data_IF_289159857618
#
_entry.id   IF_289159857618
#
_cell.length_a   1.000
_cell.length_b   1.000
_cell.length_c   1.000
_cell.angle_alpha   90.00
_cell.angle_beta   90.00
_cell.angle_gamma   90.00
#
_symmetry.space_group_name_H-M   'P 1'
#
loop_
_entity.id
_entity.type
_entity.pdbx_description
1 polymer ?
#
# COMPACT_ATOMS: atom_id res chain seq x y z
N UNK A 1 35.67 23.98 5.06
CA UNK A 1 36.11 22.85 6.05
C UNK A 1 34.66 22.05 6.19
N UNK A 2 34.04 21.18 5.56
CA UNK A 2 33.17 20.09 6.12
C UNK A 2 31.68 20.64 7.25
N UNK A 3 30.64 20.72 5.93
CA UNK A 3 29.14 20.78 6.30
C UNK A 3 28.91 19.52 7.01
N UNK A 4 29.15 18.67 7.77
CA UNK A 4 28.79 18.17 8.58
C UNK A 4 27.58 17.95 9.63
N UNK A 5 26.41 19.08 8.73
CA UNK A 5 25.55 18.75 9.26
C UNK A 5 24.24 18.32 9.93
N UNK A 6 24.69 16.81 9.69
CA UNK A 6 23.87 16.16 10.84
C UNK A 6 25.49 15.79 12.18
N UNK A 7 25.00 16.67 12.56
CA UNK A 7 25.76 17.03 13.64
C UNK A 7 25.96 15.34 14.36
N UNK A 8 27.07 15.35 14.63
CA UNK A 8 27.59 13.66 15.66
C UNK A 8 26.29 13.69 16.69
N UNK A 9 25.28 14.29 17.30
CA UNK A 9 24.67 14.00 18.47
C UNK A 9 23.55 13.68 18.49
N UNK A 10 23.10 13.46 17.27
CA UNK A 10 21.51 12.98 17.23
C UNK A 10 21.57 11.66 17.36
N UNK A 11 22.62 11.17 16.33
CA UNK A 11 22.84 9.45 16.21
C UNK A 11 23.09 8.85 17.59
N UNK A 12 23.86 9.68 18.24
CA UNK A 12 24.26 9.24 19.86
C UNK A 12 23.17 9.16 20.58
N UNK A 13 21.68 9.87 20.36
CA UNK A 13 21.15 10.00 21.47
C UNK A 13 20.03 9.00 21.08
N UNK A 14 19.41 8.85 22.28
CA UNK A 14 18.36 7.68 22.72
C UNK A 14 16.80 8.38 21.61
N UNK A 15 16.12 7.67 20.93
CA UNK A 15 16.66 6.26 20.19
C UNK A 15 17.53 5.71 19.72
N UNK A 16 18.32 6.58 18.86
CA UNK A 16 18.81 6.20 17.86
C UNK A 16 20.31 5.42 18.34
N UNK A 17 20.63 5.91 19.02
CA UNK A 17 22.01 5.17 20.18
C UNK A 17 21.73 3.57 20.36
N UNK A 18 20.64 3.43 20.86
CA UNK A 18 20.11 2.61 20.43
C UNK A 18 19.40 1.03 19.35
N UNK A 19 20.04 1.83 18.35
CA UNK A 19 19.35 1.25 17.34
C UNK A 19 20.86 -0.19 16.98
N UNK A 20 20.19 -1.60 16.91
CA UNK A 20 21.10 -2.46 16.37
C UNK A 20 21.47 -2.31 15.25
N UNK A 21 22.49 -3.05 14.85
CA UNK A 21 23.57 -2.82 13.44
C UNK A 21 22.81 -3.12 12.36
N UNK A 22 22.42 -3.84 12.44
CA UNK A 22 21.02 -4.83 11.71
C UNK A 22 20.16 -3.91 11.33
N UNK A 23 19.75 -2.78 11.38
CA UNK A 23 18.80 -1.80 11.30
C UNK A 23 19.33 -0.33 10.92
N UNK A 24 20.62 -0.58 10.53
CA UNK A 24 21.26 0.61 10.23
C UNK A 24 20.72 1.21 9.24
N UNK A 25 20.67 0.22 7.98
CA UNK A 25 20.51 0.25 6.30
C UNK A 25 18.92 0.81 6.41
N UNK A 26 18.30 -0.12 7.28
CA UNK A 26 16.69 0.77 7.45
C UNK A 26 16.10 2.13 7.94
N UNK A 27 17.03 2.42 8.45
CA UNK A 27 17.24 3.58 9.61
C UNK A 27 17.84 4.89 8.46
N UNK A 28 19.05 4.68 7.25
CA UNK A 28 19.08 5.63 6.73
C UNK A 28 18.07 6.01 5.65
N UNK A 29 17.83 4.59 5.21
CA UNK A 29 16.83 4.43 4.04
C UNK A 29 15.49 5.27 4.45
N UNK A 30 14.96 5.18 5.28
CA UNK A 30 13.78 6.05 6.63
C UNK A 30 14.42 7.26 6.10
N UNK A 31 15.38 7.71 6.93
CA UNK A 31 15.87 8.93 6.71
C UNK A 31 15.55 9.98 5.59
N UNK A 32 16.22 9.13 4.31
CA UNK A 32 15.85 9.30 2.76
C UNK A 32 14.87 9.28 2.35
N UNK A 33 13.96 8.53 2.90
CA UNK A 33 12.25 8.90 2.16
C UNK A 33 11.83 10.08 2.87
N UNK A 34 11.88 10.23 4.16
CA UNK A 34 11.50 11.19 5.15
C UNK A 34 12.30 12.61 4.84
N UNK A 35 13.49 12.88 4.33
CA UNK A 35 14.20 13.83 3.80
C UNK A 35 13.55 14.28 2.10
N UNK A 36 13.19 13.24 1.39
CA UNK A 36 12.47 13.40 0.52
C UNK A 36 11.35 13.81 0.53
N UNK A 37 10.07 13.46 1.62
CA UNK A 37 8.95 13.80 1.75
C UNK A 37 9.24 15.65 2.12
N UNK A 38 9.86 15.99 2.99
CA UNK A 38 10.12 17.26 3.79
C UNK A 38 10.84 18.41 3.28
N UNK A 39 11.79 17.82 2.00
CA UNK A 39 12.72 18.86 1.43
C UNK A 39 12.56 18.89 0.20
N UNK A 40 13.29 17.44 -0.27
CA UNK A 40 13.08 17.66 -2.06
C UNK A 40 11.68 17.67 -2.85
N UNK A 41 10.93 17.64 -2.10
CA UNK A 41 9.10 17.31 -2.71
C UNK A 41 8.95 18.81 -3.03
N UNK A 42 9.61 19.91 -1.71
CA UNK A 42 9.16 20.93 -2.26
C UNK A 42 10.35 21.99 -3.19
N UNK A 43 11.37 21.31 -3.53
CA UNK A 43 12.54 21.81 -4.09
C UNK A 43 12.80 20.88 -5.63
N UNK A 44 11.95 20.10 -5.60
CA UNK A 44 12.22 19.21 -7.21
C UNK A 44 12.91 20.46 -8.44
N UNK A 45 13.76 20.29 -9.01
CA UNK A 45 14.28 21.28 -10.02
C UNK A 45 13.27 21.44 -11.18
N UNK A 46 13.16 22.23 -11.63
CA UNK A 46 12.13 22.95 -12.78
C UNK A 46 12.14 22.11 -14.06
N UNK A 47 13.15 21.80 -14.06
CA UNK A 47 13.81 20.67 -15.05
C UNK A 47 12.63 19.29 -14.72
N UNK A 48 12.62 18.42 -13.39
CA UNK A 48 11.81 17.26 -12.78
C UNK A 48 10.00 18.01 -12.85
N UNK A 49 9.69 19.38 -13.22
CA UNK A 49 8.35 19.30 -12.74
C UNK A 49 7.23 18.62 -13.53
N UNK A 50 6.12 18.28 -13.31
CA UNK A 50 5.42 17.93 -13.76
C UNK A 50 5.04 18.89 -15.51
N UNK A 51 5.16 20.06 -15.08
CA UNK A 51 4.88 21.58 -16.66
C UNK A 51 5.73 21.18 -17.67
N UNK A 52 6.97 20.69 -17.75
CA UNK A 52 8.08 19.98 -18.68
C UNK A 52 7.30 18.92 -19.60
N UNK A 53 6.28 18.17 -18.96
CA UNK A 53 5.62 16.70 -19.73
C UNK A 53 4.51 17.26 -19.81
N UNK A 54 3.49 17.01 -21.13
CA UNK A 54 2.41 17.13 -21.41
C UNK A 54 1.69 16.01 -20.67
N UNK A 55 0.55 16.61 -20.61
CA UNK A 55 -0.57 15.36 -20.10
C UNK A 55 -0.60 14.12 -20.35
N UNK A 56 -1.17 13.96 -21.61
CA UNK A 56 -0.55 12.65 -22.57
C UNK A 56 0.90 11.92 -22.21
N UNK A 57 1.93 12.48 -22.11
CA UNK A 57 3.03 12.43 -22.13
C UNK A 57 3.18 11.77 -20.29
N UNK A 58 2.44 12.16 -19.37
CA UNK A 58 2.68 11.92 -18.40
C UNK A 58 1.92 10.52 -17.91
N UNK A 59 0.67 10.49 -18.69
CA UNK A 59 -0.04 9.09 -18.98
C UNK A 59 0.80 8.04 -19.30
N UNK A 60 1.10 8.18 -20.62
CA UNK A 60 2.12 7.51 -21.17
C UNK A 60 3.12 6.81 -20.33
N UNK A 61 4.04 7.58 -19.71
CA UNK A 61 4.90 7.10 -18.94
C UNK A 61 4.72 6.59 -17.85
N UNK A 62 3.39 6.60 -17.01
CA UNK A 62 3.36 6.16 -16.01
C UNK A 62 2.27 4.32 -16.14
N UNK A 63 1.87 4.81 -17.52
CA UNK A 63 1.00 3.70 -17.96
C UNK A 63 2.18 2.13 -18.56
N UNK A 64 3.19 2.98 -19.53
CA UNK A 64 4.37 2.10 -19.79
C UNK A 64 4.91 1.69 -18.54
N UNK A 65 5.65 2.15 -17.55
CA UNK A 65 6.33 2.13 -16.46
C UNK A 65 5.42 0.88 -15.64
N UNK A 66 4.11 1.22 -15.06
CA UNK A 66 3.46 0.62 -14.21
C UNK A 66 3.26 -1.55 -15.10
N UNK A 67 3.09 -0.89 -16.59
CA UNK A 67 2.78 -2.62 -17.22
C UNK A 67 4.24 -3.06 -17.06
N UNK A 68 5.57 -2.40 -17.55
CA UNK A 68 6.76 -3.14 -17.27
C UNK A 68 7.35 -3.64 -15.95
N UNK A 69 6.64 -3.04 -14.98
CA UNK A 69 6.85 -3.07 -13.42
C UNK A 69 5.87 -4.11 -12.60
N UNK A 70 5.88 -3.41 -11.56
CA UNK A 70 4.40 -4.11 -10.73
C UNK A 70 3.39 -4.63 -11.26
N UNK A 71 3.17 -4.49 -12.26
CA UNK A 71 2.10 -4.77 -13.17
C UNK A 71 1.84 -6.03 -14.03
N UNK A 72 3.86 -6.39 -14.70
CA UNK A 72 3.85 -7.60 -15.22
C UNK A 72 3.88 -8.53 -14.44
N UNK A 73 3.06 -9.75 -15.47
CA UNK A 73 2.63 -10.78 -14.42
C UNK A 73 3.85 -11.54 -14.10
N UNK A 74 5.30 -11.58 -15.27
CA UNK A 74 6.36 -12.08 -14.53
C UNK A 74 7.47 -11.64 -13.67
N UNK A 75 7.04 -10.36 -12.80
CA UNK A 75 7.29 -9.91 -11.87
C UNK A 75 8.00 -10.83 -10.66
N UNK A 76 8.95 -10.26 -10.28
CA UNK A 76 9.45 -11.36 -8.87
C UNK A 76 7.88 -10.71 -7.99
N UNK A 77 8.15 -11.37 -7.10
CA UNK A 77 6.61 -11.15 -5.57
C UNK A 77 7.39 -9.70 -5.04
N UNK A 78 8.63 -9.96 -4.95
CA UNK A 78 9.03 -8.55 -3.84
C UNK A 78 8.80 -7.40 -4.59
N UNK A 79 8.74 -7.51 -6.00
CA UNK A 79 8.21 -6.16 -6.49
C UNK A 79 7.10 -5.95 -6.98
N UNK A 80 5.94 -6.71 -6.81
CA UNK A 80 4.72 -6.57 -7.03
C UNK A 80 4.52 -5.31 -6.09
N UNK A 81 4.82 -4.47 -4.92
CA UNK A 81 4.30 -3.48 -4.11
C UNK A 81 4.82 -2.27 -4.44
N UNK A 82 3.40 -1.52 -4.85
CA UNK A 82 3.38 -0.11 -5.34
C UNK A 82 4.52 0.60 -4.62
N UNK A 83 4.71 0.28 -3.12
CA UNK A 83 4.96 1.21 -1.96
C UNK A 83 6.57 0.89 -2.01
N UNK A 84 6.75 -0.30 -2.84
CA UNK A 84 8.21 -0.86 -2.80
C UNK A 84 9.05 0.24 -3.91
N UNK A 85 8.01 0.41 -5.50
CA UNK A 85 8.38 1.42 -5.93
C UNK A 85 8.62 2.90 -5.86
N UNK A 86 8.02 3.54 -4.82
CA UNK A 86 7.75 4.77 -4.54
C UNK A 86 8.97 5.03 -3.24
N UNK A 87 9.00 4.21 -2.54
CA UNK A 87 10.47 4.00 -1.45
C UNK A 87 11.50 4.38 -2.67
N UNK A 88 12.24 3.36 -3.13
CA UNK A 88 12.92 3.63 -4.24
C UNK A 88 12.98 4.05 -5.09
N UNK A 89 11.98 5.26 -5.54
CA UNK A 89 12.04 5.87 -6.63
C UNK A 89 12.45 7.99 -4.92
N UNK A 90 12.10 7.74 -4.39
CA UNK A 90 12.15 8.61 -3.22
C UNK A 90 13.88 8.73 -3.20
N UNK A 91 14.18 7.55 -2.56
CA UNK A 91 16.01 7.26 -2.64
C UNK A 91 16.60 7.53 -3.97
N UNK A 92 16.22 7.11 -5.03
CA UNK A 92 16.79 7.91 -5.92
C UNK A 92 16.63 8.99 -5.94
N UNK A 93 15.66 10.03 -6.40
CA UNK A 93 15.77 11.43 -6.17
C UNK A 93 16.77 12.00 -5.41
N UNK A 94 16.83 11.46 -4.19
CA UNK A 94 17.50 12.25 -2.88
C UNK A 94 19.02 11.69 -3.12
N UNK A 95 19.40 10.83 -3.85
CA UNK A 95 21.05 9.99 -3.78
C UNK A 95 21.47 10.45 -5.51
N UNK A 96 20.45 10.31 -6.76
CA UNK A 96 21.10 10.64 -7.98
C UNK A 96 20.80 12.21 -8.34
N UNK A 97 19.50 12.90 -8.26
CA UNK A 97 19.07 13.85 -8.65
C UNK A 97 19.68 15.34 -8.01
N UNK A 98 20.33 14.86 -6.57
CA UNK A 98 21.16 15.97 -5.80
C UNK A 98 22.68 15.91 -6.78
N UNK A 99 23.27 14.81 -7.08
CA UNK A 99 24.40 15.00 -7.99
C UNK A 99 24.04 15.67 -9.48
N UNK A 100 24.86 15.75 -9.85
CA UNK A 100 24.84 16.79 -11.50
C UNK A 100 24.74 15.76 -11.93
N UNK A 101 23.79 14.83 -12.56
CA UNK A 101 23.42 13.72 -13.26
C UNK A 101 22.77 14.30 -14.44
N UNK A 102 23.04 13.87 -15.70
CA UNK A 102 22.31 14.30 -17.00
C UNK A 102 20.71 13.56 -16.36
N UNK A 103 19.54 14.48 -16.85
CA UNK A 103 18.25 14.22 -16.98
C UNK A 103 17.78 13.19 -18.12
N UNK A 104 18.86 13.49 -18.95
CA UNK A 104 18.07 12.46 -20.44
C UNK A 104 18.67 11.22 -20.45
N UNK A 105 19.42 10.75 -19.11
CA UNK A 105 19.81 9.42 -19.25
C UNK A 105 18.57 8.38 -18.78
N UNK A 106 18.58 6.84 -19.27
CA UNK A 106 17.69 5.80 -19.00
C UNK A 106 17.57 6.11 -17.92
N UNK A 107 16.09 6.01 -17.25
CA UNK A 107 15.79 5.58 -16.09
C UNK A 107 16.59 3.97 -15.49
N UNK A 108 16.34 3.29 -16.29
CA UNK A 108 16.67 1.58 -16.34
C UNK A 108 17.85 1.77 -15.83
N UNK A 109 18.95 2.15 -16.04
CA UNK A 109 20.45 2.46 -15.38
C UNK A 109 20.46 2.29 -13.70
N UNK A 110 19.68 3.42 -13.63
CA UNK A 110 19.62 3.33 -12.19
C UNK A 110 18.79 2.43 -11.18
N UNK A 111 17.64 1.79 -11.64
CA UNK A 111 16.99 1.22 -11.38
C UNK A 111 17.39 -0.32 -10.98
N UNK A 112 18.54 -0.78 -11.76
CA UNK A 112 19.57 -1.34 -11.21
C UNK A 112 20.63 -2.03 -10.44
N UNK A 113 20.50 -0.73 -9.89
CA UNK A 113 21.65 0.23 -8.73
C UNK A 113 20.63 -0.81 -7.36
N UNK A 114 21.62 -1.99 -7.10
CA UNK A 114 21.11 -2.50 -5.87
C UNK A 114 21.54 -1.83 -4.57
N UNK A 115 21.92 -1.17 -4.51
CA UNK A 115 22.10 -0.52 -3.24
C UNK A 115 20.74 0.63 -3.16
N UNK A 116 19.64 0.63 -4.21
CA UNK A 116 18.44 1.75 -4.08
C UNK A 116 16.95 0.69 -3.56
N UNK A 117 17.56 -0.94 -3.21
CA UNK A 117 15.94 -1.78 -2.70
C UNK A 117 16.40 -1.97 -1.61
N UNK A 118 15.74 -2.21 -0.97
CA UNK A 118 15.53 -3.01 0.22
C UNK A 118 16.66 -4.39 0.38
N UNK A 119 17.00 -4.93 1.63
CA UNK A 119 17.55 -5.97 1.49
C UNK A 119 16.90 -7.30 1.23
N UNK A 120 15.14 -7.08 1.03
CA UNK A 120 14.76 -8.06 0.35
C UNK A 120 14.32 -8.26 -1.41
N UNK A 121 14.74 -7.41 -1.95
CA UNK A 121 15.04 -7.47 -3.07
C UNK A 121 16.32 -7.84 -3.79
N UNK A 122 16.69 -9.12 -4.50
CA UNK A 122 17.91 -9.57 -4.98
C UNK A 122 18.15 -9.36 -6.63
N UNK A 123 19.26 -9.41 -6.77
CA UNK A 123 19.63 -8.94 -8.07
C UNK A 123 19.08 -9.91 -9.80
N UNK A 124 18.63 -10.99 -8.61
CA UNK A 124 17.58 -12.36 -9.60
C UNK A 124 16.39 -11.44 -9.63
N UNK A 125 15.68 -10.72 -8.72
CA UNK A 125 14.35 -10.17 -8.65
C UNK A 125 14.70 -9.08 -9.87
N UNK A 126 15.64 -8.06 -9.65
CA UNK A 126 15.49 -7.29 -10.86
C UNK A 126 16.01 -7.31 -12.37
N UNK A 127 16.38 -8.46 -12.65
CA UNK A 127 16.09 -8.75 -13.75
C UNK A 127 14.99 -9.09 -14.48
N UNK A 128 13.87 -9.40 -13.51
CA UNK A 128 12.61 -9.93 -13.97
C UNK A 128 11.47 -8.38 -14.55
N UNK A 129 12.53 -7.14 -14.31
CA UNK A 129 11.51 -5.90 -14.55
C UNK A 129 12.54 -5.16 -15.68
N UNK A 130 11.94 -4.57 -17.04
CA UNK A 130 12.48 -3.78 -17.75
C UNK A 130 11.76 -2.53 -18.43
N UNK A 131 12.29 -1.25 -18.06
CA UNK A 131 11.56 0.06 -18.50
C UNK A 131 12.20 0.29 -19.67
N UNK A 132 11.48 0.73 -20.67
CA UNK A 132 11.86 1.02 -21.93
C UNK A 132 12.91 2.56 -22.19
N UNK A 133 13.35 2.44 -22.77
CA UNK A 133 14.73 3.53 -22.84
C UNK A 133 14.12 4.98 -23.04
N UNK A 134 13.35 4.96 -23.50
CA UNK A 134 12.58 6.38 -23.39
C UNK A 134 12.03 6.93 -22.42
N UNK A 135 12.04 6.05 -21.12
CA UNK A 135 11.55 6.73 -20.01
C UNK A 135 12.91 6.90 -19.12
N UNK A 136 13.70 8.00 -19.13
CA UNK A 136 14.60 8.96 -18.77
C UNK A 136 14.50 9.12 -17.12
N UNK A 137 15.20 9.44 -16.44
CA UNK A 137 15.40 9.86 -15.32
C UNK A 137 14.80 11.12 -15.14
N UNK A 138 14.45 11.82 -15.87
CA UNK A 138 13.59 13.41 -15.70
C UNK A 138 11.97 12.96 -15.67
N UNK A 139 11.68 12.24 -15.58
CA UNK A 139 10.41 11.36 -15.68
C UNK A 139 10.16 10.94 -14.05
N UNK A 140 11.27 10.79 -13.45
CA UNK A 140 11.23 9.94 -12.37
C UNK A 140 10.05 10.44 -11.11
N UNK A 141 10.21 12.10 -10.94
CA UNK A 141 9.55 12.62 -10.66
C UNK A 141 7.43 12.28 -10.98
N UNK A 142 7.37 12.56 -12.28
CA UNK A 142 6.44 12.10 -13.07
C UNK A 142 5.73 10.71 -12.30
N UNK A 143 6.18 9.70 -12.72
CA UNK A 143 6.14 8.18 -12.21
C UNK A 143 6.08 8.38 -10.61
N UNK A 144 6.76 8.88 -9.80
CA UNK A 144 6.36 8.95 -8.36
C UNK A 144 5.13 9.38 -8.08
N UNK A 145 4.54 10.91 -8.68
CA UNK A 145 3.47 11.39 -8.21
C UNK A 145 2.45 10.07 -8.88
N UNK A 146 2.38 9.69 -10.06
CA UNK A 146 1.13 8.95 -10.29
C UNK A 146 1.13 7.97 -9.66
N UNK A 147 2.07 7.07 -8.93
CA UNK A 147 2.31 6.34 -8.15
C UNK A 147 1.70 6.62 -6.48
N UNK A 148 2.30 7.51 -6.24
CA UNK A 148 1.16 8.32 -4.81
C UNK A 148 0.05 7.98 -4.99
N UNK A 149 -0.65 9.04 -6.08
CA UNK A 149 -1.79 8.74 -6.33
C UNK A 149 -2.64 7.64 -6.41
N UNK A 150 -2.28 6.64 -7.15
CA UNK A 150 -2.69 5.04 -7.19
C UNK A 150 -2.97 4.58 -6.00
N UNK A 151 -1.93 4.87 -5.51
CA UNK A 151 -1.63 3.99 -3.65
C UNK A 151 -3.16 4.29 -2.73
N UNK A 152 -2.92 5.77 -3.36
CA UNK A 152 -4.24 6.68 -2.86
C UNK A 152 -5.51 6.01 -2.84
N UNK A 153 -5.95 6.06 -4.12
CA UNK A 153 -6.76 5.83 -4.77
C UNK A 153 -7.31 4.20 -4.15
N UNK A 154 -6.01 3.42 -4.18
CA UNK A 154 -6.42 1.76 -4.10
C UNK A 154 -6.67 1.71 -2.50
N UNK A 155 -6.38 2.28 -1.33
CA UNK A 155 -6.48 2.49 -0.11
C UNK A 155 -7.80 3.20 0.30
N UNK A 156 -8.17 4.00 -0.59
CA UNK A 156 -9.62 4.67 -0.30
C UNK A 156 -10.62 3.74 -0.54
N UNK A 157 -9.86 2.95 -1.70
CA UNK A 157 -11.44 1.36 -2.14
C UNK A 157 -11.23 0.39 -1.12
N UNK A 158 -9.87 0.32 -0.75
CA UNK A 158 -9.71 -1.12 0.45
C UNK A 158 -10.83 -0.30 1.97
N UNK A 159 -10.50 1.04 2.14
CA UNK A 159 -11.13 1.58 3.48
C UNK A 159 -12.54 1.53 3.04
N UNK A 160 -13.61 1.69 1.76
CA UNK A 160 -14.70 1.48 1.14
C UNK A 160 -15.28 0.33 1.18
N UNK A 161 -14.35 -1.12 0.85
CA UNK A 161 -15.02 -2.53 0.46
C UNK A 161 -14.91 -2.79 2.29
N UNK A 162 -14.11 -2.34 3.25
CA UNK A 162 -14.02 -2.65 4.63
C UNK A 162 -14.90 -2.08 5.17
N UNK A 163 -15.52 -1.43 5.13
CA UNK A 163 -16.48 -0.46 5.66
C UNK A 163 -17.62 -1.03 5.06
N UNK A 164 -17.98 -1.07 4.03
CA UNK A 164 -18.84 -2.01 3.16
C UNK A 164 -19.26 -3.55 3.84
N UNK A 165 -18.15 -3.72 3.93
CA UNK A 165 -17.87 -5.45 4.68
C UNK A 165 -18.39 -5.46 6.18
N UNK A 166 -18.13 -4.22 6.85
CA UNK A 166 -18.45 -4.26 8.68
C UNK A 166 -19.95 -4.00 8.41
N UNK A 167 -20.50 -2.75 7.57
CA UNK A 167 -21.95 -2.96 7.40
C UNK A 167 -22.77 -4.44 6.87
N UNK A 168 -22.01 -5.11 5.77
CA UNK A 168 -23.02 -6.23 5.73
C UNK A 168 -22.84 -7.24 6.79
N UNK A 169 -21.91 -7.41 7.45
CA UNK A 169 -21.79 -8.27 8.57
C UNK A 169 -22.89 -7.67 10.12
N UNK A 170 -22.89 -6.53 10.06
CA UNK A 170 -23.99 -5.69 11.24
C UNK A 170 -25.38 -5.85 10.58
N UNK A 171 -25.50 -5.74 9.69
CA UNK A 171 -27.13 -6.42 8.66
C UNK A 171 -27.45 -7.71 8.87
N UNK A 172 -26.07 -8.82 9.10
CA UNK A 172 -26.55 -9.81 9.25
C UNK A 172 -26.69 -10.22 10.46
N UNK A 173 -26.24 -9.73 11.58
CA UNK A 173 -26.11 -9.54 12.97
C UNK A 173 -27.48 -8.82 13.57
N UNK A 174 -28.00 -7.97 12.71
CA UNK A 174 -30.00 -7.58 13.28
C UNK A 174 -30.56 -8.39 12.60
N UNK A 175 -29.93 -9.56 11.14
CA UNK A 175 -31.31 -10.22 10.95
C UNK A 175 -31.37 -11.58 11.39
N UNK A 176 -30.06 -11.84 12.27
CA UNK A 176 -29.84 -12.80 13.03
C UNK A 176 -30.76 -12.67 14.69
N UNK A 177 -30.44 -11.71 15.10
CA UNK A 177 -31.11 -11.14 15.96
C UNK A 177 -32.95 -10.90 16.23
N UNK A 178 -33.08 -10.57 15.51
CA UNK A 178 -34.69 -10.49 14.81
C UNK A 178 -35.35 -12.03 14.52
N UNK A 179 -34.94 -12.95 14.21
CA UNK A 179 -35.12 -14.54 14.40
C UNK A 179 -35.34 -15.00 15.31
N UNK A 180 -34.56 -14.74 16.88
CA UNK A 180 -34.88 -15.25 17.93
C UNK A 180 -35.61 -14.66 18.37
N UNK A 181 -36.03 -13.18 18.42
CA UNK A 181 -37.03 -12.72 18.90
C UNK A 181 -38.87 -12.84 18.42
N UNK A 182 -38.83 -12.99 17.09
CA UNK A 182 -39.88 -13.75 16.42
C UNK A 182 -40.54 -14.87 17.34
N UNK A 183 -39.16 -15.89 17.75
CA UNK A 183 -39.46 -17.12 17.94
C UNK A 183 -39.95 -17.34 19.39
N UNK A 184 -39.28 -16.10 19.96
CA UNK A 184 -39.69 -16.41 21.66
C UNK A 184 -41.19 -15.24 22.07
N UNK A 185 -42.03 -14.98 21.43
CA UNK A 185 -43.10 -14.17 21.30
C UNK A 185 -44.63 -15.40 21.13
N UNK A 186 -43.92 -16.06 20.29
CA UNK A 186 -45.54 -17.11 20.16
C UNK A 186 -45.45 -18.41 21.14
N UNK A 187 -44.64 -18.25 22.70
CA UNK A 187 -45.41 -19.43 23.34
C UNK A 187 -45.61 -18.72 24.49
N UNK A 188 -46.76 -18.56 24.24
CA UNK A 188 -47.59 -18.19 26.17
C UNK A 188 -48.71 -18.50 25.45
N UNK A 189 -49.58 -19.61 25.71
CA UNK A 189 -50.65 -20.04 25.95
C UNK A 189 -50.89 -21.11 26.63
N UNK A 190 -50.88 -21.83 28.23
CA UNK A 190 -50.79 -22.89 28.87
C UNK A 190 -52.21 -23.38 28.45
N UNK A 191 -52.88 -24.31 28.18
CA UNK A 191 -53.98 -25.16 27.95
C UNK A 191 -54.26 -26.05 29.21
N UNK A 192 -54.81 -26.06 30.31
CA UNK A 192 -55.06 -26.26 31.39
C UNK A 192 -56.32 -27.63 30.79
N UNK A 193 -55.83 -28.89 31.21
CA UNK A 193 -56.79 -30.07 30.56
C UNK A 193 -57.27 -30.40 31.64
N UNK A 194 -58.86 -30.53 31.67
CA UNK A 194 -59.48 -31.26 32.44
C UNK A 194 -60.63 -32.64 32.24
N UNK A 195 -60.48 -33.67 32.09
CA UNK A 195 -60.91 -35.30 31.77
C UNK A 195 -62.56 -34.86 31.84
N UNK A 196 -62.50 -36.07 31.20
CA UNK A 196 -63.76 -36.92 31.03
C UNK A 196 -63.97 -38.04 29.45
N UNK A 197 -63.38 -39.04 30.50
CA UNK A 197 -64.00 -40.44 29.97
C UNK A 197 -64.36 -41.38 30.85
N UNK A 198 -65.23 -41.64 30.97
CA UNK A 198 -65.81 -42.38 31.32
C UNK A 198 -66.82 -44.00 30.04
N UNK A 199 -66.80 -44.85 29.61
CA UNK A 199 -67.16 -45.77 30.04
C UNK A 199 -66.90 -47.30 29.65
N UNK A 200 -67.43 -48.20 30.35
CA UNK A 200 -67.20 -49.64 30.07
C UNK A 200 -69.04 -49.84 29.24
N UNK A 201 -68.70 -50.40 28.27
CA UNK A 201 -69.75 -51.27 27.34
C UNK A 201 -70.22 -52.49 28.31
N UNK A 202 -71.42 -52.53 28.18
CA UNK A 202 -72.77 -53.86 28.23
C UNK A 202 -73.48 -53.47 27.48
N UNK A 203 -73.66 -54.59 26.21
CA UNK A 203 -74.56 -54.11 24.99
C UNK A 203 -75.22 -55.50 25.83
N UNK A 204 -76.64 -54.59 25.30
CA UNK A 204 -77.48 -56.12 24.77
C UNK A 204 -79.39 -54.83 24.34
N UNK A 205 -79.65 -54.94 22.69
CA UNK A 205 -80.62 -55.58 21.88
C UNK A 205 -81.60 -54.37 22.54
#
# INVERSE_FOLDING_TARGET
>A
HTCACLNDNILRQSPFSTTQLQYIIDLYEMIEENAFDQVLHAYVKKELVEETCSNEERQRVLTVFSRKTFEKETIADTLKSIEMWISMLKRLMIRVLNANVSLDAPLQLYLERTDLWTDRVSDIDLETFQVDDDILLQHTYVILRGLEKKQQTNNKSQQQQQIADIQSREGQQQKVQTWFDVTTRSATTPKVVADKKGDKPKIRV
#
